data_IF_847869299364
#
_entry.id   IF_847869299364
#
_cell.length_a   1.000
_cell.length_b   1.000
_cell.length_c   1.000
_cell.angle_alpha   90.00
_cell.angle_beta   90.00
_cell.angle_gamma   90.00
#
_symmetry.space_group_name_H-M   'P 1'
#
loop_
_entity.id
_entity.type
_entity.pdbx_description
1 polymer ?
#
# COMPACT_ATOMS: atom_id res chain seq x y z
N UNK A 1 -6.67 3.73 6.17
CA UNK A 1 -5.89 2.90 5.76
C UNK A 1 -4.87 2.27 6.74
N UNK A 2 -5.40 1.82 7.66
CA UNK A 2 -4.70 0.81 8.96
C UNK A 2 -4.59 0.37 8.74
N UNK A 3 -3.69 -0.87 9.35
CA UNK A 3 -3.41 -2.27 9.74
C UNK A 3 -4.71 -2.68 10.03
N UNK A 4 -4.78 -3.80 9.28
CA UNK A 4 -6.50 -4.72 8.88
C UNK A 4 -7.45 -4.33 8.44
N UNK A 5 -7.18 -3.22 7.58
CA UNK A 5 -8.11 -2.55 6.66
C UNK A 5 -7.77 -3.76 5.37
N UNK A 6 -9.04 -4.11 5.05
CA UNK A 6 -9.62 -4.93 3.44
C UNK A 6 -9.32 -3.51 2.42
N UNK A 7 -8.27 -3.92 1.73
CA UNK A 7 -8.37 -3.17 -0.39
C UNK A 7 -8.49 -3.70 -0.95
N UNK A 8 -8.97 -2.95 -1.88
CA UNK A 8 -9.29 -3.62 -3.40
C UNK A 8 -8.78 -2.58 -4.48
N UNK A 9 -8.10 -3.55 -5.38
CA UNK A 9 -7.06 -2.75 -6.43
C UNK A 9 -8.33 -1.97 -7.20
N UNK A 10 -7.90 -1.01 -7.80
CA UNK A 10 -9.08 0.20 -8.42
C UNK A 10 -9.15 -0.15 -10.32
N UNK A 11 -7.89 -0.92 -10.74
CA UNK A 11 -8.07 -1.32 -11.59
C UNK A 11 -7.89 -2.94 -11.88
N UNK A 12 -7.67 -3.72 -10.81
CA UNK A 12 -7.54 -4.90 -11.13
C UNK A 12 -8.83 -5.79 -10.38
N UNK A 13 -9.28 -5.22 -9.42
CA UNK A 13 -10.18 -5.67 -8.56
C UNK A 13 -9.69 -6.31 -7.65
N UNK A 14 -8.61 -6.86 -7.24
CA UNK A 14 -7.82 -7.49 -6.49
C UNK A 14 -8.00 -7.34 -4.87
N UNK A 15 -7.93 -8.10 -4.15
CA UNK A 15 -8.41 -7.83 -2.56
C UNK A 15 -7.02 -8.14 -2.13
N UNK A 16 -6.57 -7.40 -1.30
CA UNK A 16 -5.44 -7.05 -0.51
C UNK A 16 -5.78 -7.13 0.80
N UNK A 17 -4.78 -7.27 2.00
CA UNK A 17 -5.11 -6.62 3.29
C UNK A 17 -3.90 -5.41 3.50
N UNK A 18 -4.22 -4.50 4.81
CA UNK A 18 -2.85 -4.19 5.11
C UNK A 18 -2.09 -4.69 6.02
N UNK A 19 -1.21 -4.84 6.26
CA UNK A 19 -0.79 -5.82 7.42
C UNK A 19 0.60 -5.03 8.71
N UNK A 20 0.74 -4.20 8.37
CA UNK A 20 1.67 -3.35 8.98
C UNK A 20 0.73 -1.79 9.37
N UNK A 21 1.41 -1.05 10.54
CA UNK A 21 1.39 0.17 10.92
C UNK A 21 1.85 0.95 9.85
N UNK A 22 1.53 2.35 9.23
CA UNK A 22 2.51 2.89 8.57
C UNK A 22 3.91 3.33 9.08
N UNK A 23 4.66 3.12 8.66
CA UNK A 23 6.30 3.19 8.41
C UNK A 23 7.25 4.17 7.89
N UNK A 24 8.18 4.75 7.80
CA UNK A 24 8.95 5.62 7.04
C UNK A 24 9.85 4.75 6.73
N UNK A 25 10.28 4.53 4.92
CA UNK A 25 10.51 3.88 4.07
C UNK A 25 11.14 4.75 3.04
N UNK A 26 12.58 4.97 2.89
CA UNK A 26 13.74 4.66 1.41
C UNK A 26 12.87 4.14 0.08
N UNK A 27 12.44 4.81 -0.45
CA UNK A 27 11.64 4.57 -1.81
C UNK A 27 12.68 5.10 -3.19
N UNK A 28 13.79 4.17 -3.40
CA UNK A 28 14.57 4.54 -5.09
C UNK A 28 13.71 5.93 -5.89
N UNK A 29 13.71 6.44 -6.50
CA UNK A 29 13.15 7.27 -7.26
C UNK A 29 13.00 6.65 -8.70
N UNK A 30 12.20 6.52 -9.24
CA UNK A 30 11.93 6.04 -10.50
C UNK A 30 12.98 6.84 -11.68
N UNK A 31 12.89 8.08 -11.90
CA UNK A 31 13.45 9.16 -12.12
C UNK A 31 15.09 9.34 -12.80
N UNK A 32 15.48 7.82 -11.82
CA UNK A 32 17.04 8.02 -11.85
C UNK A 32 17.71 6.60 -12.41
N UNK A 33 17.27 5.83 -13.38
CA UNK A 33 18.12 4.91 -13.60
C UNK A 33 19.40 5.99 -14.09
N UNK A 34 19.45 6.67 -14.67
CA UNK A 34 20.62 7.67 -14.81
C UNK A 34 21.16 8.25 -13.91
N UNK A 35 20.86 8.64 -12.77
CA UNK A 35 22.09 8.78 -11.74
C UNK A 35 22.51 7.47 -11.11
N UNK A 36 21.86 5.99 -10.71
CA UNK A 36 21.84 5.23 -10.39
C UNK A 36 23.35 4.74 -11.47
N UNK A 37 23.53 4.98 -12.75
CA UNK A 37 24.38 4.34 -13.57
C UNK A 37 26.19 5.89 -13.20
N UNK A 38 25.39 6.81 -13.08
CA UNK A 38 26.37 7.74 -12.30
C UNK A 38 26.75 7.62 -10.89
N UNK A 39 26.69 6.46 -9.88
CA UNK A 39 26.83 6.32 -8.75
C UNK A 39 26.27 7.28 -7.69
N UNK A 40 25.25 7.96 -8.23
CA UNK A 40 24.29 8.38 -6.99
C UNK A 40 23.25 7.98 -6.55
N UNK A 41 23.33 7.48 -5.31
CA UNK A 41 22.19 6.36 -4.82
C UNK A 41 21.52 6.93 -4.01
N UNK A 42 20.08 8.16 -4.67
CA UNK A 42 19.15 9.41 -4.44
C UNK A 42 17.99 8.43 -3.84
N UNK A 43 17.71 8.36 -2.89
CA UNK A 43 16.32 7.67 -2.00
C UNK A 43 15.40 8.67 -1.19
N UNK A 44 14.50 8.86 -1.99
CA UNK A 44 13.35 9.88 -0.88
C UNK A 44 12.55 8.95 -0.06
N UNK A 45 13.09 9.23 1.15
CA UNK A 45 11.98 9.09 2.57
C UNK A 45 10.39 9.12 2.42
N UNK A 46 9.75 8.40 2.15
CA UNK A 46 8.25 8.45 2.32
C UNK A 46 7.50 7.70 3.67
N UNK A 47 6.36 8.13 3.74
CA UNK A 47 5.30 7.13 4.37
C UNK A 47 4.73 6.05 4.14
N UNK A 48 5.44 4.50 4.32
CA UNK A 48 5.58 3.39 3.67
C UNK A 48 4.19 2.31 3.78
N UNK A 49 3.38 1.82 3.56
CA UNK A 49 2.47 0.60 4.19
C UNK A 49 2.58 -0.39 3.38
N UNK A 50 3.15 -1.97 4.13
CA UNK A 50 2.75 -3.05 3.81
C UNK A 50 1.30 -3.56 3.60
N UNK A 51 1.07 -4.31 2.12
CA UNK A 51 0.14 -5.31 1.81
C UNK A 51 0.26 -6.21 1.70
N UNK A 52 -0.73 -7.46 1.83
CA UNK A 52 -0.75 -8.63 1.39
C UNK A 52 -1.64 -8.80 0.21
N UNK A 53 -1.51 -9.78 -0.68
CA UNK A 53 -2.36 -9.85 -1.83
C UNK A 53 -3.19 -11.54 -1.23
N UNK A 54 -4.42 -11.35 -0.95
CA UNK A 54 -5.34 -12.52 -0.82
C UNK A 54 -5.47 -14.04 -1.82
N UNK A 55 -4.93 -13.60 -3.17
CA UNK A 55 -5.16 -14.43 -4.08
C UNK A 55 -3.90 -15.24 -3.91
N UNK A 56 -2.78 -14.97 -3.21
CA UNK A 56 -1.54 -15.85 -3.44
C UNK A 56 -0.75 -15.44 -2.37
N UNK A 57 -0.67 -14.50 -1.21
CA UNK A 57 -0.48 -14.47 0.01
C UNK A 57 0.74 -13.61 -0.71
N UNK A 58 1.25 -12.95 -1.81
CA UNK A 58 2.03 -11.77 -1.86
C UNK A 58 2.25 -10.80 -1.08
N UNK A 59 3.80 -10.34 -0.47
CA UNK A 59 3.58 -8.89 0.19
C UNK A 59 4.32 -8.25 -0.76
N UNK A 60 3.35 -6.58 -1.14
CA UNK A 60 4.55 -5.60 -1.21
C UNK A 60 4.23 -4.77 -0.38
N UNK A 61 5.28 -3.19 -0.77
CA UNK A 61 5.32 -2.17 0.04
C UNK A 61 5.14 -1.13 -0.66
N UNK A 62 3.88 -0.53 -0.43
CA UNK A 62 3.40 0.92 -1.30
C UNK A 62 3.98 2.10 -0.63
N UNK A 63 4.19 3.22 -1.56
CA UNK A 63 4.23 4.32 -0.92
C UNK A 63 2.65 4.66 -0.32
N UNK A 64 2.42 5.29 0.83
CA UNK A 64 0.77 5.72 1.02
C UNK A 64 0.02 6.45 0.51
N UNK A 65 0.92 7.38 -0.14
CA UNK A 65 -0.19 8.32 -1.78
C UNK A 65 -0.17 7.44 -2.65
N UNK A 66 0.89 6.67 -3.25
CA UNK A 66 0.27 5.49 -4.25
C UNK A 66 -0.67 4.70 -3.84
N UNK A 67 -0.30 4.15 -2.56
CA UNK A 67 -1.34 3.36 -2.07
C UNK A 67 -3.04 3.89 -2.20
N UNK A 68 -3.29 4.96 -1.69
CA UNK A 68 -4.45 5.57 -1.44
C UNK A 68 -5.15 6.15 -2.99
N UNK A 69 -3.72 6.17 -4.31
CA UNK A 69 -4.81 6.16 -5.23
C UNK A 69 -5.28 5.54 -6.20
N UNK A 70 -4.49 4.08 -5.76
CA UNK A 70 -4.84 2.96 -6.42
C UNK A 70 -5.80 2.01 -6.07
N UNK A 71 -5.80 1.79 -4.39
CA UNK A 71 -7.21 1.20 -3.65
C UNK A 71 -8.10 1.80 -3.42
N UNK A 72 -8.86 1.22 -2.97
CA UNK A 72 -10.27 1.69 -1.95
C UNK A 72 -10.08 0.60 -0.92
N UNK A 73 -10.44 1.37 0.28
CA UNK A 73 -11.05 0.68 1.69
C UNK A 73 -12.83 0.17 1.09
N UNK A 74 -12.77 -1.24 1.75
CA UNK A 74 -13.73 -1.83 1.86
C UNK A 74 -14.35 -1.20 3.06
N UNK A 75 -14.95 -0.70 3.53
CA UNK A 75 -15.84 -0.14 4.46
C UNK A 75 -16.37 -0.90 4.34
N UNK A 76 -16.73 -2.12 5.74
CA UNK A 76 -18.17 -2.68 6.34
C UNK A 76 -19.14 -1.74 6.59
N UNK A 77 -19.85 -1.05 5.89
CA UNK A 77 -21.49 -1.17 5.81
C UNK A 77 -21.91 -1.97 6.45
N UNK A 78 -21.95 -2.84 7.28
CA UNK A 78 -22.47 -4.45 7.52
C UNK A 78 -22.59 -4.57 9.15
N UNK A 79 -21.99 -3.68 9.97
CA UNK A 79 -22.31 -3.73 11.72
C UNK A 79 -23.33 -2.81 12.06
N UNK A 80 -24.68 -2.98 11.12
CA UNK A 80 -25.99 -2.59 11.62
C UNK A 80 -26.46 -3.79 12.98
N UNK A 81 -25.41 -3.57 14.24
CA UNK A 81 -25.76 -4.94 14.87
C UNK A 81 -26.91 -3.84 15.59
N UNK A 82 -28.61 -4.99 15.19
CA UNK A 82 -29.68 -4.51 15.53
C UNK A 82 -29.53 -5.17 16.75
N UNK A 83 -29.15 -4.52 17.78
CA UNK A 83 -29.71 -4.62 19.52
C UNK A 83 -30.96 -4.29 19.63
N UNK A 84 -32.08 -5.05 19.54
CA UNK A 84 -33.31 -5.34 20.00
C UNK A 84 -33.39 -5.20 21.68
#
# INVERSE_FOLDING_TARGET
MQKGDLLKSKSTGELATIISKPFTKLFRDASDWEAARHGFDCATAATAIRIMFLKNGFEKTFKQSTLRRNFEVIEDSNCEEKSK
#
